data_IF_671355476644
#
_entry.id   IF_671355476644
#
_cell.length_a   1.000
_cell.length_b   1.000
_cell.length_c   1.000
_cell.angle_alpha   90.00
_cell.angle_beta   90.00
_cell.angle_gamma   90.00
#
_symmetry.space_group_name_H-M   'P 1'
#
loop_
_entity.id
_entity.type
_entity.pdbx_description
1 polymer ?
#
# COMPACT_ATOMS: atom_id res chain seq x y z
N UNK A 1 5.36 51.38 -4.85
CA UNK A 1 5.14 50.31 -3.63
C UNK A 1 3.71 49.99 -4.57
N UNK A 2 3.56 48.41 -4.70
CA UNK A 2 2.46 47.87 -4.38
C UNK A 2 2.67 46.31 -5.23
N UNK A 3 3.27 45.19 -4.28
CA UNK A 3 3.36 44.41 -4.97
C UNK A 3 2.06 43.32 -4.85
N UNK A 4 2.03 43.06 -6.16
CA UNK A 4 0.45 42.12 -5.89
C UNK A 4 0.92 40.86 -6.17
N UNK A 5 0.21 40.60 -4.89
CA UNK A 5 0.36 39.08 -4.13
C UNK A 5 0.57 37.65 -4.74
N UNK A 6 1.30 36.95 -4.60
CA UNK A 6 1.30 35.74 -4.86
C UNK A 6 -0.46 34.82 -4.51
N UNK A 7 -0.96 34.82 -6.10
CA UNK A 7 -2.78 34.03 -6.35
C UNK A 7 -1.28 32.33 -6.47
N UNK A 8 -0.73 31.97 -4.98
CA UNK A 8 -0.47 30.64 -5.02
C UNK A 8 -1.65 29.62 -4.77
N UNK A 9 -2.61 29.63 -5.68
CA UNK A 9 -3.60 28.78 -5.27
C UNK A 9 -2.69 27.07 -4.69
N UNK A 10 -2.62 27.34 -3.46
CA UNK A 10 -2.24 25.71 -3.12
C UNK A 10 -3.65 24.89 -3.45
N UNK A 11 -3.80 24.30 -4.78
CA UNK A 11 -4.53 23.31 -4.20
C UNK A 11 -4.12 21.98 -3.33
N UNK A 12 -3.52 22.37 -2.29
CA UNK A 12 -3.50 21.36 -1.14
C UNK A 12 -4.98 20.18 -1.85
N UNK A 13 -4.27 19.64 -2.84
CA UNK A 13 -5.52 18.14 -3.13
C UNK A 13 -4.82 17.52 -2.38
N UNK A 14 -5.56 17.41 -1.16
CA UNK A 14 -5.68 16.16 0.16
C UNK A 14 -6.10 15.03 -0.86
N UNK A 15 -5.29 14.30 -1.84
CA UNK A 15 -5.40 12.91 -2.10
C UNK A 15 -5.39 12.33 -0.67
N UNK A 16 -6.61 11.73 -0.51
CA UNK A 16 -6.68 11.29 0.87
C UNK A 16 -6.29 9.83 0.17
N UNK A 17 -4.61 9.62 0.12
CA UNK A 17 -4.20 8.23 0.02
C UNK A 17 -4.29 7.86 1.02
N UNK A 18 -5.32 7.06 1.31
CA UNK A 18 -5.35 5.88 2.33
C UNK A 18 -3.74 5.23 2.77
N UNK A 19 -3.35 5.68 3.69
CA UNK A 19 -2.12 4.95 4.34
C UNK A 19 -2.50 4.04 5.02
N UNK A 20 -1.90 2.54 4.20
CA UNK A 20 -2.25 1.29 4.62
C UNK A 20 -1.02 0.21 5.50
N UNK A 21 -0.11 1.43 5.91
CA UNK A 21 1.02 1.22 6.41
C UNK A 21 0.09 0.70 8.11
N UNK A 22 -0.97 1.13 8.04
CA UNK A 22 -1.86 0.89 9.35
C UNK A 22 -2.66 -0.50 9.44
N UNK A 23 -2.36 -0.79 8.26
CA UNK A 23 -3.01 -2.43 7.47
C UNK A 23 -1.68 -3.53 8.21
N UNK A 24 -0.52 -3.41 8.95
CA UNK A 24 0.39 -4.22 9.05
C UNK A 24 1.22 -4.57 8.19
N UNK A 25 1.09 -3.87 6.18
CA UNK A 25 1.43 -4.46 5.56
C UNK A 25 2.94 -3.05 5.54
N UNK A 26 3.96 -3.25 4.53
CA UNK A 26 4.98 -2.24 4.44
C UNK A 26 4.44 -1.17 3.76
N UNK A 27 4.99 0.04 4.17
CA UNK A 27 4.52 1.68 3.27
C UNK A 27 3.91 1.09 2.28
N UNK A 28 2.52 1.22 2.26
CA UNK A 28 1.81 1.41 0.89
C UNK A 28 1.23 1.89 0.95
N UNK A 29 0.65 2.83 -0.25
CA UNK A 29 -0.33 3.59 -0.19
C UNK A 29 -1.19 3.67 -0.95
N UNK A 30 -2.71 3.92 -1.31
CA UNK A 30 -3.44 4.09 -2.28
C UNK A 30 -3.18 4.35 -3.52
N UNK A 31 -3.20 4.24 -4.97
CA UNK A 31 -2.82 4.83 -5.69
C UNK A 31 -1.53 4.47 -5.83
N UNK A 32 -0.27 3.75 -5.31
CA UNK A 32 0.81 3.28 -6.06
C UNK A 32 0.59 2.42 -6.90
N UNK A 33 1.72 2.67 -7.85
CA UNK A 33 1.90 1.76 -9.24
C UNK A 33 2.08 0.28 -8.44
N UNK A 34 2.18 -0.89 -9.61
CA UNK A 34 2.32 -2.32 -9.44
C UNK A 34 4.12 -1.94 -9.02
N UNK A 35 5.18 -1.60 -9.56
CA UNK A 35 6.26 -1.37 -9.08
C UNK A 35 6.94 -1.01 -7.90
N UNK A 36 5.74 -0.09 -7.44
CA UNK A 36 6.45 0.68 -5.85
C UNK A 36 5.38 -0.05 -4.73
N UNK A 37 4.41 -1.27 -5.28
CA UNK A 37 3.96 -1.55 -3.92
C UNK A 37 4.84 -3.28 -4.18
N UNK A 38 5.26 -3.66 -5.83
CA UNK A 38 6.44 -4.59 -5.47
C UNK A 38 7.56 -4.20 -4.43
N UNK A 39 8.12 -3.16 -4.90
CA UNK A 39 9.72 -2.58 -4.07
C UNK A 39 9.47 -2.55 -2.68
N UNK A 40 8.24 -2.14 -1.97
CA UNK A 40 7.42 -1.84 -0.91
C UNK A 40 7.71 -3.35 -0.22
N UNK A 41 7.29 -4.64 -0.75
CA UNK A 41 7.27 -5.75 -0.29
C UNK A 41 8.37 -7.02 -0.12
N UNK A 42 9.35 -6.63 -1.19
CA UNK A 42 11.00 -6.66 -1.09
C UNK A 42 11.64 -5.94 -0.43
N UNK A 43 11.71 -4.16 -0.33
CA UNK A 43 12.34 -4.09 0.80
C UNK A 43 12.59 -4.31 2.24
N UNK A 44 10.51 -4.88 2.48
CA UNK A 44 10.36 -5.02 4.02
C UNK A 44 10.27 -6.84 4.23
N UNK A 45 11.06 -7.89 3.12
CA UNK A 45 11.16 -9.19 3.40
C UNK A 45 9.87 -10.04 3.42
N UNK A 46 8.60 -9.30 3.17
CA UNK A 46 7.35 -10.07 2.05
C UNK A 46 7.86 -11.13 1.33
N UNK A 47 7.28 -12.35 1.47
CA UNK A 47 7.56 -13.40 0.49
C UNK A 47 6.14 -13.27 -0.31
N UNK A 48 5.72 -13.08 -1.81
CA UNK A 48 5.02 -12.90 -2.85
C UNK A 48 4.64 -14.74 -3.11
N UNK A 49 3.37 -14.98 -2.27
CA UNK A 49 3.08 -16.56 -2.82
C UNK A 49 2.36 -16.60 -3.87
N UNK A 50 1.41 -15.60 -4.29
CA UNK A 50 1.06 -15.46 -5.74
C UNK A 50 0.52 -14.58 -5.90
N UNK A 51 0.51 -14.27 -7.83
CA UNK A 51 0.13 -13.14 -8.58
C UNK A 51 -0.71 -13.76 -9.63
N UNK A 52 -2.09 -12.87 -9.59
CA UNK A 52 -2.98 -13.33 -10.91
C UNK A 52 -3.65 -12.05 -11.06
N UNK A 53 -3.95 -11.98 -12.50
CA UNK A 53 -4.48 -11.39 -13.25
C UNK A 53 -5.57 -11.67 -13.25
N UNK A 54 -6.38 -10.93 -13.45
CA UNK A 54 -8.48 -10.82 -13.24
C UNK A 54 -8.29 -9.60 -14.76
N UNK A 55 -10.21 -9.65 -14.26
CA UNK A 55 -10.71 -8.78 -15.60
C UNK A 55 -10.37 -7.42 -15.43
N UNK A 56 -9.74 -6.66 -16.45
CA UNK A 56 -9.68 -5.18 -16.35
C UNK A 56 -8.12 -5.06 -15.97
N UNK A 57 -7.38 -6.01 -16.44
CA UNK A 57 -6.04 -5.56 -15.81
C UNK A 57 -5.23 -4.94 -14.57
N UNK A 58 -6.45 -5.64 -13.81
CA UNK A 58 -6.39 -5.90 -11.96
C UNK A 58 -5.26 -7.12 -12.29
N UNK A 59 -4.32 -7.06 -11.17
CA UNK A 59 -3.06 -7.49 -10.71
C UNK A 59 -3.58 -7.62 -8.92
N UNK A 60 -3.89 -8.87 -8.74
CA UNK A 60 -4.12 -9.44 -7.22
C UNK A 60 -2.98 -10.28 -7.14
N UNK A 61 -2.14 -9.72 -5.99
CA UNK A 61 -0.92 -10.22 -5.32
C UNK A 61 -1.33 -10.53 -3.74
N UNK A 62 -1.11 -11.85 -3.48
CA UNK A 62 -1.22 -12.26 -2.27
C UNK A 62 0.65 -12.50 -1.92
N UNK A 63 1.08 -12.18 -0.51
CA UNK A 63 1.97 -12.04 0.17
C UNK A 63 2.16 -11.70 1.39
N UNK A 64 3.06 -12.81 2.09
CA UNK A 64 2.87 -13.37 3.75
C UNK A 64 4.52 -12.61 4.18
N UNK A 65 4.50 -11.92 5.32
CA UNK A 65 5.73 -11.51 5.69
C UNK A 65 5.45 -10.74 7.37
N UNK A 66 6.51 -10.17 7.84
CA UNK A 66 6.46 -9.38 9.40
C UNK A 66 5.63 -8.39 9.25
N UNK A 67 4.79 -8.04 9.94
CA UNK A 67 4.54 -6.68 10.23
C UNK A 67 4.91 -5.54 9.95
N UNK A 68 4.81 -4.55 9.79
CA UNK A 68 6.16 -3.10 10.17
C UNK A 68 6.07 -3.11 11.50
N UNK A 69 7.21 -2.76 11.94
CA UNK A 69 7.92 -2.63 13.05
C UNK A 69 6.66 -1.37 13.76
N UNK A 70 6.30 -0.53 13.63
CA UNK A 70 5.08 0.10 14.35
C UNK A 70 3.49 -0.72 14.64
N UNK A 71 3.37 -2.04 13.73
CA UNK A 71 2.17 -2.88 13.99
C UNK A 71 2.88 -4.03 14.45
N UNK A 72 3.96 -4.47 14.57
CA UNK A 72 4.06 -6.03 15.40
C UNK A 72 3.59 -5.77 16.86
N UNK A 73 3.93 -4.80 17.33
CA UNK A 73 2.96 -5.11 19.17
C UNK A 73 1.51 -4.79 18.81
N UNK A 74 0.98 -4.10 17.47
CA UNK A 74 -0.56 -3.83 17.91
C UNK A 74 -1.04 -5.68 17.26
N UNK A 75 -0.77 -6.07 16.49
CA UNK A 75 -1.18 -7.45 15.88
C UNK A 75 -0.94 -8.98 16.52
N UNK A 76 0.51 -8.36 17.64
CA UNK A 76 0.71 -9.55 18.35
C UNK A 76 0.98 -10.71 17.38
N UNK A 77 1.46 -10.43 16.14
CA UNK A 77 1.39 -11.72 15.68
C UNK A 77 2.94 -11.29 14.57
N UNK A 78 4.12 -12.40 14.43
CA UNK A 78 5.24 -13.14 13.96
C UNK A 78 5.26 -12.44 12.29
N UNK A 79 3.54 -12.82 11.59
CA UNK A 79 3.51 -13.31 10.35
C UNK A 79 1.62 -12.67 10.01
N UNK A 80 2.05 -11.54 8.75
CA UNK A 80 0.52 -11.47 8.28
C UNK A 80 0.27 -11.90 6.75
N UNK A 81 -0.65 -12.06 6.23
CA UNK A 81 -0.82 -12.50 5.12
C UNK A 81 -1.65 -10.97 4.85
N UNK A 82 -1.12 -10.90 2.82
CA UNK A 82 -1.68 -9.51 3.14
C UNK A 82 -2.54 -9.97 1.35
N UNK A 83 -2.98 -9.40 1.18
CA UNK A 83 -3.86 -9.30 -0.52
C UNK A 83 -4.25 -8.03 -1.11
N UNK A 84 -3.32 -7.63 -2.20
CA UNK A 84 -3.31 -6.57 -2.45
C UNK A 84 -3.98 -6.44 -3.52
N UNK A 85 -5.02 -5.19 -4.37
CA UNK A 85 -5.54 -5.18 -5.55
C UNK A 85 -4.86 -4.16 -5.75
N UNK A 86 -4.19 -4.09 -7.54
CA UNK A 86 -3.83 -3.05 -7.87
C UNK A 86 -4.04 -3.42 -9.41
N UNK A 87 -4.84 -2.04 -10.04
CA UNK A 87 -5.16 -1.80 -11.27
C UNK A 87 -4.35 -1.14 -12.07
N UNK A 88 -3.79 -1.39 -13.23
CA UNK A 88 -2.73 -0.69 -14.06
C UNK A 88 -2.99 0.65 -14.51
N UNK A 89 -4.05 1.36 -14.73
CA UNK A 89 -4.26 3.26 -14.77
C UNK A 89 -4.42 3.58 -13.47
N UNK A 90 -5.44 3.10 -12.15
CA UNK A 90 -5.16 3.62 -10.93
C UNK A 90 -4.54 3.21 -9.48
N UNK A 91 -3.28 2.57 -9.45
CA UNK A 91 -2.26 1.59 -8.74
C UNK A 91 -3.67 0.84 -8.00
N UNK A 92 -2.80 0.86 -6.55
CA UNK A 92 -3.37 -0.18 -5.24
C UNK A 92 -4.70 0.81 -4.88
N UNK A 93 -5.35 -0.09 -4.89
CA UNK A 93 -7.30 0.25 -4.40
C UNK A 93 -7.87 -0.87 -3.53
N UNK A 94 -7.20 -1.87 -3.16
CA UNK A 94 -7.08 -2.64 -2.00
C UNK A 94 -6.08 -2.96 -0.95
N UNK A 95 -6.53 -2.99 -0.14
CA UNK A 95 -5.29 -4.09 1.21
C UNK A 95 -6.42 -5.00 1.38
N UNK A 96 -6.16 -5.77 1.86
CA UNK A 96 -7.24 -6.75 3.26
C UNK A 96 -5.59 -7.57 3.84
N UNK A 97 -5.59 -7.56 5.09
CA UNK A 97 -4.61 -8.13 6.04
C UNK A 97 -5.29 -9.51 6.83
N UNK A 98 -4.88 -10.46 7.30
CA UNK A 98 -5.21 -11.25 8.07
C UNK A 98 -3.56 -11.98 8.83
N UNK A 99 -3.82 -12.35 10.45
CA UNK A 99 -2.70 -13.12 10.59
C UNK A 99 -2.18 -14.06 10.34
N UNK A 100 -0.96 -14.49 10.10
CA UNK A 100 -1.04 -16.13 9.50
C UNK A 100 -1.50 -17.18 10.24
N UNK A 101 -2.14 -18.21 9.62
CA UNK A 101 -2.46 -19.51 10.54
C UNK A 101 -1.40 -19.61 11.79
N UNK A 102 -1.20 -19.98 12.28
CA UNK A 102 -0.33 -20.98 13.67
C UNK A 102 -0.51 -22.12 13.32
#
# INVERSE_FOLDING_TARGET
MKKYLFAAMLLSLTACTNDWSHSGVPDVYEGQSKQSVLQALEKNHWVIVQQKELINKALVIEAYGPPTKQFAKLFAADCRKAILTVFEYVGLQRLETTACDK
#
